data_IF_095526907864
#
_entry.id   IF_095526907864
#
_cell.length_a   1.000
_cell.length_b   1.000
_cell.length_c   1.000
_cell.angle_alpha   90.00
_cell.angle_beta   90.00
_cell.angle_gamma   90.00
#
_symmetry.space_group_name_H-M   'P 1'
#
loop_
_entity.id
_entity.type
_entity.pdbx_description
1 polymer ?
#
# COMPACT_ATOMS: atom_id res chain seq x y z
N UNK A 1 25.74 -68.56 33.57
CA UNK A 1 24.19 -68.25 33.28
C UNK A 1 23.77 -67.19 34.42
N UNK A 2 24.36 -66.78 35.42
CA UNK A 2 23.46 -65.98 36.67
C UNK A 2 23.90 -64.46 35.95
N UNK A 3 25.29 -64.07 35.56
CA UNK A 3 25.19 -62.66 35.12
C UNK A 3 24.54 -61.82 34.01
N UNK A 4 24.01 -62.77 33.10
CA UNK A 4 23.29 -62.84 32.41
C UNK A 4 21.71 -62.11 32.84
N UNK A 5 21.57 -63.04 33.91
CA UNK A 5 20.43 -62.42 34.02
C UNK A 5 20.26 -61.39 34.90
N UNK A 6 21.25 -61.34 35.95
CA UNK A 6 21.02 -59.90 36.64
C UNK A 6 21.49 -58.29 35.57
N UNK A 7 22.49 -58.85 34.49
CA UNK A 7 22.54 -58.04 33.78
C UNK A 7 20.95 -57.43 32.75
N UNK A 8 20.28 -58.52 32.48
CA UNK A 8 19.13 -58.29 32.14
C UNK A 8 17.89 -57.54 33.20
N UNK A 9 18.09 -58.00 34.53
CA UNK A 9 17.42 -57.10 35.45
C UNK A 9 17.54 -56.17 35.16
N UNK A 10 19.49 -55.54 35.75
CA UNK A 10 19.62 -54.07 35.64
C UNK A 10 19.04 -53.87 34.32
N UNK A 11 19.28 -53.68 33.46
CA UNK A 11 18.52 -53.24 32.33
C UNK A 11 16.95 -52.83 32.01
N UNK A 12 16.39 -54.01 32.56
CA UNK A 12 15.55 -53.91 32.95
C UNK A 12 14.18 -52.87 33.95
N UNK A 13 15.32 -52.71 34.74
CA UNK A 13 14.92 -51.86 36.16
C UNK A 13 15.19 -50.52 35.04
N UNK A 14 16.47 -50.08 34.40
CA UNK A 14 16.70 -48.82 33.89
C UNK A 14 15.69 -48.72 32.74
N UNK A 15 15.46 -49.47 31.96
CA UNK A 15 13.78 -49.41 31.16
C UNK A 15 12.52 -48.96 31.82
N UNK A 16 12.47 -49.69 33.10
CA UNK A 16 10.55 -49.06 33.85
C UNK A 16 11.63 -47.42 34.04
N UNK A 17 12.69 -47.37 34.56
CA UNK A 17 13.02 -46.09 35.22
C UNK A 17 12.81 -44.86 34.28
N UNK A 18 13.34 -45.20 33.07
CA UNK A 18 13.90 -44.21 31.37
C UNK A 18 11.91 -44.07 31.25
N UNK A 19 11.11 -45.00 31.46
CA UNK A 19 9.50 -45.22 31.09
C UNK A 19 9.20 -43.92 32.19
N UNK A 20 9.60 -44.59 33.92
CA UNK A 20 8.61 -43.67 34.49
C UNK A 20 8.69 -42.19 34.17
N UNK A 21 10.10 -41.47 34.07
CA UNK A 21 10.49 -40.21 33.80
C UNK A 21 10.21 -39.67 32.51
N UNK A 22 9.85 -40.56 31.40
CA UNK A 22 9.41 -40.01 30.11
C UNK A 22 7.89 -39.54 30.57
N UNK A 23 6.95 -40.82 31.17
CA UNK A 23 5.55 -40.34 31.81
C UNK A 23 5.60 -38.89 32.52
N UNK A 24 6.62 -38.60 33.33
CA UNK A 24 6.68 -37.74 34.75
C UNK A 24 6.52 -36.24 33.39
N UNK A 25 7.54 -36.49 32.33
CA UNK A 25 8.18 -35.61 31.51
C UNK A 25 7.11 -35.34 30.98
N UNK A 26 5.60 -35.93 30.49
CA UNK A 26 4.44 -36.28 29.61
C UNK A 26 3.75 -35.19 30.64
N UNK A 27 3.64 -35.53 31.30
CA UNK A 27 2.32 -34.96 32.24
C UNK A 27 2.79 -33.61 32.51
N UNK A 28 3.92 -33.43 32.84
CA UNK A 28 4.35 -32.07 32.78
C UNK A 28 4.06 -31.27 32.04
N UNK A 29 4.66 -31.65 30.58
CA UNK A 29 4.30 -30.96 29.47
C UNK A 29 2.37 -30.59 28.73
N UNK A 30 1.85 -31.94 29.93
CA UNK A 30 0.35 -31.67 29.35
C UNK A 30 -0.55 -30.70 30.82
N UNK A 31 -0.19 -30.51 32.30
CA UNK A 31 0.11 -29.37 32.52
C UNK A 31 -0.08 -28.22 32.36
N UNK A 32 1.78 -27.93 31.81
CA UNK A 32 2.07 -26.66 31.07
C UNK A 32 1.29 -26.49 30.29
N UNK A 33 0.86 -26.85 29.09
CA UNK A 33 0.07 -27.18 28.09
C UNK A 33 -1.26 -26.38 28.31
N UNK A 34 -2.00 -27.12 29.19
CA UNK A 34 -3.31 -26.69 29.94
C UNK A 34 -3.06 -25.53 30.85
N UNK A 35 -2.03 -25.20 31.75
CA UNK A 35 -1.55 -23.86 32.31
C UNK A 35 -1.55 -22.50 31.10
N UNK A 36 -0.73 -22.95 30.24
CA UNK A 36 -0.60 -22.01 29.09
C UNK A 36 -2.19 -21.58 27.86
N UNK A 37 -2.73 -22.66 28.04
CA UNK A 37 -4.33 -22.48 27.34
C UNK A 37 -5.38 -21.66 28.46
N UNK A 38 -4.96 -21.72 29.88
CA UNK A 38 -5.66 -21.05 30.58
C UNK A 38 -5.24 -19.91 30.82
N UNK A 39 -4.14 -19.48 30.84
CA UNK A 39 -3.22 -18.20 30.49
C UNK A 39 -3.61 -17.77 29.36
N UNK A 40 -3.53 -17.91 28.39
CA UNK A 40 -4.22 -17.07 26.77
C UNK A 40 -5.87 -17.31 26.43
N UNK A 41 -6.56 -18.03 27.18
CA UNK A 41 -7.99 -18.21 27.44
C UNK A 41 -8.71 -16.71 28.56
N UNK A 42 -7.86 -16.66 29.69
CA UNK A 42 -7.94 -15.05 30.59
C UNK A 42 -7.07 -14.26 29.71
N UNK A 43 -6.11 -14.41 29.33
CA UNK A 43 -5.31 -12.91 28.38
C UNK A 43 -6.54 -12.69 27.40
N UNK A 44 -7.07 -13.90 26.47
CA UNK A 44 -8.40 -13.19 25.45
C UNK A 44 -9.66 -12.58 25.90
N UNK A 45 -9.72 -13.01 27.12
CA UNK A 45 -11.03 -12.93 28.12
C UNK A 45 -10.79 -11.11 28.51
N UNK A 46 -9.40 -11.02 29.35
CA UNK A 46 -9.47 -9.49 29.70
C UNK A 46 -8.47 -8.39 28.28
N UNK A 47 -7.85 -8.89 27.43
CA UNK A 47 -7.61 -8.19 26.20
C UNK A 47 -9.26 -8.19 25.52
N UNK A 48 -10.14 -8.33 25.53
CA UNK A 48 -11.29 -8.20 24.78
C UNK A 48 -12.03 -7.06 25.65
N UNK A 49 -11.44 -6.95 26.75
CA UNK A 49 -11.71 -5.24 27.18
C UNK A 49 -11.36 -3.73 26.78
N UNK A 50 -12.00 -3.30 25.84
CA UNK A 50 -11.96 -2.10 25.47
C UNK A 50 -10.70 -1.61 25.38
N UNK A 51 -9.74 -1.38 24.32
CA UNK A 51 -8.70 -0.75 23.96
C UNK A 51 -8.73 -0.98 22.20
N UNK A 52 -8.97 0.45 21.60
CA UNK A 52 -8.60 0.65 20.72
C UNK A 52 -7.50 0.42 19.87
N UNK A 53 -7.66 -0.46 18.60
CA UNK A 53 -6.08 -0.90 17.99
C UNK A 53 -5.95 -1.97 17.76
N UNK A 54 -6.31 -2.27 16.57
CA UNK A 54 -6.10 -3.40 15.09
C UNK A 54 -6.26 -4.40 14.91
N UNK A 55 -6.69 -4.89 13.53
CA UNK A 55 -6.75 -6.12 12.85
C UNK A 55 -6.94 -7.56 13.35
N UNK A 56 -8.89 -7.42 12.93
CA UNK A 56 -9.65 -8.92 12.84
C UNK A 56 -8.66 -10.10 12.36
N UNK A 57 -8.99 -11.11 12.52
CA UNK A 57 -9.92 -11.88 11.76
C UNK A 57 -11.26 -12.71 11.66
N UNK A 58 -11.75 -12.26 10.52
CA UNK A 58 -12.92 -12.99 10.28
C UNK A 58 -13.84 -13.32 11.69
N UNK A 59 -15.07 -12.04 11.43
CA UNK A 59 -16.27 -11.67 12.10
C UNK A 59 -17.15 -12.80 12.19
N UNK A 60 -17.19 -13.82 11.92
CA UNK A 60 -18.63 -14.56 12.24
C UNK A 60 -19.03 -15.85 12.90
N UNK A 61 -17.82 -16.37 13.63
CA UNK A 61 -17.99 -17.27 14.94
C UNK A 61 -18.13 -16.53 16.30
N UNK A 62 -18.02 -15.71 16.38
CA UNK A 62 -17.32 -14.76 17.74
C UNK A 62 -18.91 -14.38 18.27
N UNK A 63 -19.76 -14.02 17.26
CA UNK A 63 -21.53 -13.93 17.71
C UNK A 63 -22.26 -14.55 18.48
N UNK A 64 -21.94 -15.41 18.18
CA UNK A 64 -23.00 -16.88 18.34
C UNK A 64 -22.82 -17.41 19.87
N UNK A 65 -21.84 -17.58 20.61
CA UNK A 65 -20.67 -17.77 21.65
C UNK A 65 -21.63 -16.37 22.78
N UNK A 66 -21.38 -15.32 22.64
CA UNK A 66 -21.58 -14.28 23.26
C UNK A 66 -23.06 -14.38 23.72
N UNK A 67 -24.05 -14.41 23.21
CA UNK A 67 -25.48 -14.56 23.18
C UNK A 67 -26.14 -15.53 24.15
N UNK A 68 -25.32 -16.85 24.20
CA UNK A 68 -25.47 -17.67 24.85
C UNK A 68 -25.14 -17.58 26.21
N UNK A 69 -24.30 -17.19 27.04
CA UNK A 69 -23.62 -16.98 28.17
C UNK A 69 -24.42 -15.84 28.86
N UNK A 70 -24.88 -14.95 27.81
CA UNK A 70 -25.92 -13.71 28.98
C UNK A 70 -26.95 -14.34 29.61
N UNK A 71 -27.07 -15.20 29.52
CA UNK A 71 -28.45 -16.08 30.48
C UNK A 71 -28.26 -16.73 31.45
N UNK A 72 -27.12 -16.63 31.84
CA UNK A 72 -26.16 -18.24 33.22
C UNK A 72 -25.73 -17.28 33.83
N UNK A 73 -25.84 -15.86 34.35
CA UNK A 73 -25.62 -15.62 35.43
C UNK A 73 -25.88 -14.28 36.08
N UNK A 74 -27.11 -14.94 37.62
CA UNK A 74 -27.57 -13.83 37.90
C UNK A 74 -26.39 -12.82 38.84
N UNK A 75 -27.29 -11.79 38.69
CA UNK A 75 -26.50 -9.93 38.88
C UNK A 75 -26.85 -10.12 40.73
N UNK A 76 -26.03 -10.31 41.63
CA UNK A 76 -25.59 -10.11 42.58
C UNK A 76 -24.85 -10.53 43.71
N UNK A 77 -23.71 -10.10 43.72
CA UNK A 77 -22.95 -10.71 45.29
C UNK A 77 -21.63 -9.13 45.17
N UNK A 78 -21.36 -8.79 46.29
CA UNK A 78 -20.34 -7.91 46.39
C UNK A 78 -18.94 -8.57 45.98
N UNK A 79 -18.45 -7.55 45.47
CA UNK A 79 -17.04 -8.23 45.60
C UNK A 79 -16.06 -6.67 45.67
N UNK A 80 -15.49 -6.50 47.02
CA UNK A 80 -15.14 -6.08 47.42
C UNK A 80 -14.16 -6.58 48.47
N UNK A 81 -13.59 -7.29 49.15
CA UNK A 81 -12.40 -7.82 50.07
C UNK A 81 -11.86 -8.99 49.39
N UNK A 82 -11.88 -9.45 48.03
CA UNK A 82 -11.28 -10.57 47.48
C UNK A 82 -9.67 -9.92 46.29
N UNK A 83 -10.30 -8.50 45.71
CA UNK A 83 -9.26 -8.04 45.14
C UNK A 83 -7.74 -7.82 45.19
N UNK A 84 -7.07 -7.60 46.16
CA UNK A 84 -6.00 -7.26 46.59
C UNK A 84 -5.05 -8.42 46.33
N UNK A 85 -5.31 -9.51 46.70
CA UNK A 85 -4.88 -11.30 46.42
C UNK A 85 -4.79 -11.51 44.91
N UNK A 86 -5.91 -10.72 44.65
CA UNK A 86 -6.07 -11.34 42.65
C UNK A 86 -5.20 -10.11 42.21
N UNK A 87 -5.12 -8.97 42.90
CA UNK A 87 -3.99 -7.71 42.32
C UNK A 87 -2.67 -8.12 42.26
N UNK A 88 -1.63 -8.23 43.59
CA UNK A 88 -0.97 -8.80 43.72
C UNK A 88 0.01 -10.16 43.30
N UNK A 89 -1.42 -11.02 42.45
CA UNK A 89 -0.92 -12.29 41.63
C UNK A 89 -0.90 -11.80 40.34
N UNK A 90 -1.53 -10.96 39.55
CA UNK A 90 -1.66 -10.16 38.56
C UNK A 90 -0.39 -9.56 38.73
N UNK A 91 0.12 -8.82 39.37
CA UNK A 91 0.94 -7.57 38.90
C UNK A 91 2.48 -8.05 38.53
N UNK A 92 2.89 -9.35 38.76
CA UNK A 92 4.11 -10.02 38.54
C UNK A 92 4.04 -10.85 36.71
N UNK A 93 2.91 -11.23 36.40
CA UNK A 93 2.34 -11.35 35.29
C UNK A 93 2.95 -10.13 34.41
N UNK A 94 1.76 -8.50 34.86
CA UNK A 94 1.96 -7.94 34.25
C UNK A 94 3.06 -7.42 34.30
N UNK A 95 4.02 -7.36 34.66
CA UNK A 95 5.83 -6.85 34.56
C UNK A 95 6.02 -7.86 34.03
N UNK A 96 5.95 -9.46 33.69
CA UNK A 96 6.65 -9.94 32.77
C UNK A 96 6.44 -10.09 31.46
N UNK A 97 4.74 -9.52 30.89
CA UNK A 97 4.14 -8.96 29.73
C UNK A 97 4.79 -7.86 29.54
N UNK A 98 5.13 -6.53 30.10
CA UNK A 98 5.46 -5.46 29.78
C UNK A 98 7.08 -5.92 30.03
N UNK A 99 7.65 -6.30 30.14
CA UNK A 99 9.44 -6.60 29.83
C UNK A 99 9.55 -7.52 28.67
N UNK A 100 8.84 -8.44 28.93
CA UNK A 100 8.87 -8.83 27.00
C UNK A 100 8.73 -8.09 26.01
N UNK A 101 7.57 -7.31 26.11
CA UNK A 101 7.14 -6.34 24.91
C UNK A 101 8.24 -5.15 25.06
N UNK A 102 8.76 -4.56 26.39
CA UNK A 102 9.45 -4.23 26.07
C UNK A 102 11.19 -4.33 25.35
N UNK A 103 11.44 -6.24 25.41
CA UNK A 103 12.79 -6.36 24.73
C UNK A 103 11.84 -6.33 23.71
N UNK A 104 11.50 -6.71 22.94
CA UNK A 104 10.77 -6.83 21.55
C UNK A 104 10.59 -5.68 21.16
N UNK A 105 9.90 -4.68 21.66
CA UNK A 105 10.50 -3.34 21.12
C UNK A 105 11.67 -2.76 21.01
N UNK A 106 12.31 -3.15 21.56
CA UNK A 106 14.24 -3.15 21.61
C UNK A 106 14.93 -3.40 20.57
N UNK A 107 14.26 -4.80 20.37
CA UNK A 107 14.68 -5.83 18.81
C UNK A 107 14.36 -5.11 17.82
N UNK A 108 13.03 -4.98 17.77
CA UNK A 108 12.60 -4.21 16.71
C UNK A 108 13.34 -3.17 16.11
N UNK A 109 13.36 -1.92 17.01
CA UNK A 109 14.28 -0.85 17.56
C UNK A 109 15.69 -0.76 16.50
N UNK A 110 16.22 -2.20 17.01
CA UNK A 110 17.57 -2.53 16.34
C UNK A 110 17.56 -2.80 15.04
N UNK A 111 17.03 -3.77 14.51
CA UNK A 111 16.49 -4.36 13.33
C UNK A 111 15.63 -2.79 11.99
N UNK A 112 15.34 -2.04 13.08
CA UNK A 112 15.25 -1.03 12.18
C UNK A 112 16.04 -0.03 11.75
N UNK A 113 16.79 0.62 12.80
CA UNK A 113 17.95 1.11 12.91
C UNK A 113 18.89 0.11 12.18
N UNK A 114 19.44 -1.44 11.89
CA UNK A 114 20.09 -2.18 11.29
C UNK A 114 19.53 -1.97 9.11
N UNK A 115 18.13 -1.58 9.19
CA UNK A 115 17.75 -1.66 7.51
C UNK A 115 18.19 -0.46 7.06
N UNK A 116 17.48 0.59 8.45
CA UNK A 116 17.73 2.14 7.53
C UNK A 116 19.75 2.17 7.61
N UNK A 117 20.65 1.58 8.03
CA UNK A 117 21.73 1.44 7.74
C UNK A 117 22.20 0.88 6.53
N UNK A 118 21.44 -0.16 6.09
CA UNK A 118 21.35 -1.20 4.80
C UNK A 118 20.83 -0.56 3.48
N UNK A 119 19.56 0.64 3.75
CA UNK A 119 18.99 1.50 2.48
C UNK A 119 20.40 2.72 2.72
N UNK A 120 20.93 3.14 3.58
CA UNK A 120 21.96 4.13 3.11
C UNK A 120 23.30 3.88 2.57
N UNK A 121 23.92 2.44 3.22
CA UNK A 121 25.14 1.73 2.29
C UNK A 121 24.60 1.52 0.86
N UNK A 122 23.17 0.97 0.52
CA UNK A 122 22.97 0.73 -0.64
C UNK A 122 22.85 1.82 -1.46
N UNK A 123 22.42 3.33 -1.04
CA UNK A 123 22.26 4.19 -1.92
C UNK A 123 23.32 5.03 -2.33
N UNK A 124 24.66 5.05 -1.24
CA UNK A 124 25.82 5.26 -1.22
C UNK A 124 26.51 4.51 -2.82
N UNK A 125 26.26 3.22 -2.40
CA UNK A 125 26.56 1.93 -4.13
C UNK A 125 26.20 2.46 -5.15
N UNK A 126 24.60 2.71 -5.01
CA UNK A 126 23.67 3.36 -6.53
C UNK A 126 24.33 4.65 -6.33
N UNK A 127 24.77 5.62 -5.98
CA UNK A 127 25.38 6.85 -5.71
C UNK A 127 26.89 7.01 -6.63
N UNK A 128 27.77 6.02 -6.33
CA UNK A 128 29.02 5.61 -6.59
C UNK A 128 28.75 4.82 -8.14
N UNK A 129 28.03 4.20 -8.05
CA UNK A 129 27.86 3.11 -9.25
C UNK A 129 27.50 4.31 -10.26
N UNK A 130 26.62 4.82 -10.11
CA UNK A 130 25.93 6.57 -11.27
C UNK A 130 27.18 7.14 -11.49
N UNK A 131 28.26 7.39 -10.61
CA UNK A 131 29.46 8.15 -10.80
C UNK A 131 30.11 7.50 -11.91
N UNK A 132 30.52 6.65 -11.42
CA UNK A 132 31.68 5.55 -12.60
C UNK A 132 30.93 5.49 -13.72
N UNK A 133 29.66 4.93 -13.78
CA UNK A 133 29.12 4.61 -14.86
C UNK A 133 29.08 6.20 -15.83
N UNK A 134 28.99 7.31 -15.63
CA UNK A 134 29.06 8.69 -15.83
C UNK A 134 30.42 9.18 -16.62
N UNK A 135 31.30 8.54 -15.21
CA UNK A 135 33.33 8.91 -16.02
C UNK A 135 33.10 7.71 -17.01
N UNK A 136 32.88 6.81 -16.91
CA UNK A 136 32.96 5.17 -18.24
C UNK A 136 32.13 6.13 -19.28
N UNK A 137 31.50 6.42 -19.26
CA UNK A 137 30.44 7.00 -20.32
C UNK A 137 31.75 8.29 -21.14
N UNK A 138 31.99 9.25 -20.31
CA UNK A 138 32.70 10.50 -21.05
C UNK A 138 34.33 9.73 -21.58
N UNK A 139 34.69 8.81 -20.98
CA UNK A 139 36.02 7.64 -21.39
C UNK A 139 34.89 7.31 -22.84
N UNK A 140 34.72 6.70 -23.33
CA UNK A 140 34.06 6.00 -24.17
C UNK A 140 33.46 7.07 -25.12
N UNK A 141 32.95 8.21 -24.96
CA UNK A 141 32.63 9.73 -25.55
C UNK A 141 33.80 10.29 -26.29
N UNK A 142 34.60 10.34 -25.50
CA UNK A 142 36.31 10.95 -25.28
C UNK A 142 36.77 9.97 -26.85
N UNK A 143 36.77 8.68 -26.52
CA UNK A 143 37.51 8.21 -27.48
C UNK A 143 36.56 7.85 -29.01
N UNK A 144 35.52 7.59 -28.77
CA UNK A 144 34.55 7.82 -29.74
C UNK A 144 34.89 9.16 -30.69
N UNK A 145 34.86 10.42 -30.04
CA UNK A 145 35.17 11.51 -30.50
C UNK A 145 36.32 11.71 -31.26
N UNK A 146 37.60 11.11 -31.01
CA UNK A 146 38.35 11.22 -32.03
C UNK A 146 38.62 10.05 -32.66
N UNK A 147 37.78 9.09 -32.63
CA UNK A 147 37.82 7.92 -33.49
C UNK A 147 36.28 8.63 -34.93
N UNK A 148 35.71 9.45 -34.38
CA UNK A 148 34.87 10.07 -35.74
C UNK A 148 34.95 10.56 -36.87
N UNK A 149 36.24 10.04 -37.37
CA UNK A 149 36.53 10.02 -39.15
C UNK A 149 35.59 9.17 -40.02
N UNK A 150 35.15 7.70 -38.85
CA UNK A 150 34.94 7.08 -40.34
C UNK A 150 33.55 5.96 -39.41
N UNK A 151 32.25 6.54 -39.91
CA UNK A 151 31.05 5.62 -39.66
C UNK A 151 30.23 5.14 -38.44
N UNK A 152 28.92 5.43 -38.84
CA UNK A 152 27.77 4.59 -38.44
C UNK A 152 27.76 4.09 -36.46
N UNK A 153 26.98 5.27 -35.67
CA UNK A 153 25.09 4.29 -35.41
C UNK A 153 24.34 5.51 -34.60
N UNK A 154 22.72 5.20 -35.13
CA UNK A 154 21.94 6.40 -33.95
C UNK A 154 22.66 6.07 -32.56
N UNK A 155 22.18 6.92 -31.59
CA UNK A 155 22.28 7.17 -30.32
C UNK A 155 21.34 5.96 -29.89
N UNK A 156 21.70 4.90 -28.98
CA UNK A 156 21.27 4.22 -28.18
C UNK A 156 20.78 5.24 -27.17
N UNK A 157 19.34 4.70 -26.83
CA UNK A 157 18.69 4.88 -26.06
C UNK A 157 19.05 4.96 -24.61
N UNK A 158 20.37 3.82 -24.20
CA UNK A 158 20.88 4.40 -23.05
C UNK A 158 22.15 5.27 -22.81
N UNK A 159 22.64 5.60 -23.94
CA UNK A 159 23.64 6.37 -24.79
C UNK A 159 22.89 7.73 -24.29
N UNK A 160 21.79 8.17 -24.55
CA UNK A 160 20.82 9.09 -24.82
C UNK A 160 20.90 9.72 -23.05
N UNK A 161 20.80 8.85 -22.17
CA UNK A 161 20.70 9.13 -21.21
C UNK A 161 21.78 9.75 -20.08
N UNK A 162 22.90 8.83 -20.80
CA UNK A 162 23.86 9.37 -19.68
C UNK A 162 24.68 10.32 -20.90
N UNK A 163 24.29 10.40 -21.85
CA UNK A 163 24.98 12.16 -22.82
C UNK A 163 24.62 12.86 -21.88
N UNK A 164 23.04 13.47 -21.72
CA UNK A 164 22.39 14.39 -20.91
C UNK A 164 22.84 14.30 -19.59
N UNK A 165 23.08 13.29 -18.76
CA UNK A 165 23.51 13.53 -17.57
C UNK A 165 25.17 14.36 -17.14
N UNK A 166 26.03 13.96 -18.74
CA UNK A 166 26.83 14.33 -18.99
C UNK A 166 27.30 15.65 -19.29
N UNK A 167 26.14 16.34 -20.36
CA UNK A 167 26.43 17.59 -20.84
C UNK A 167 25.17 18.65 -19.06
N UNK A 168 24.49 17.98 -18.83
CA UNK A 168 24.09 18.69 -17.49
C UNK A 168 25.10 18.76 -16.47
N UNK A 169 26.59 18.05 -16.59
CA UNK A 169 27.41 18.17 -15.39
C UNK A 169 28.58 19.56 -16.05
N UNK A 170 28.67 19.21 -17.53
CA UNK A 170 29.62 20.21 -18.48
C UNK A 170 29.39 22.21 -18.69
N UNK A 171 27.78 22.40 -18.67
CA UNK A 171 27.37 23.28 -18.87
C UNK A 171 27.05 23.93 -17.82
N UNK A 172 27.65 24.93 -16.80
CA UNK A 172 27.39 26.26 -15.93
C UNK A 172 25.49 26.54 -16.09
N UNK A 173 26.03 26.84 -17.67
CA UNK A 173 24.84 27.93 -17.91
C UNK A 173 23.73 27.39 -18.06
N UNK A 174 23.78 26.04 -18.10
CA UNK A 174 22.13 24.81 -17.96
C UNK A 174 21.27 25.28 -17.15
N UNK A 175 22.43 24.73 -16.23
CA UNK A 175 21.70 24.38 -14.45
C UNK A 175 21.49 26.57 -14.31
N UNK A 176 21.77 27.42 -14.36
CA UNK A 176 21.14 28.82 -14.40
C UNK A 176 20.21 29.04 -14.76
N UNK A 177 19.90 28.56 -16.38
CA UNK A 177 19.61 29.09 -17.34
C UNK A 177 17.82 28.00 -16.83
N UNK A 178 18.03 27.22 -16.36
CA UNK A 178 16.87 25.93 -15.42
C UNK A 178 16.02 26.76 -14.57
N UNK A 179 17.04 27.60 -13.31
CA UNK A 179 16.81 28.31 -12.31
C UNK A 179 16.31 29.13 -12.41
N UNK A 180 17.00 29.77 -13.46
CA UNK A 180 16.01 31.21 -13.98
C UNK A 180 14.77 31.07 -14.36
N UNK A 181 14.58 30.10 -15.61
CA UNK A 181 13.30 29.45 -15.97
C UNK A 181 12.24 29.54 -14.71
N UNK A 182 12.64 28.34 -13.66
CA UNK A 182 12.05 28.26 -12.79
C UNK A 182 11.51 28.96 -12.00
N UNK A 183 12.55 29.95 -11.69
CA UNK A 183 12.09 31.07 -11.04
C UNK A 183 11.30 31.62 -11.78
N UNK A 184 11.31 32.37 -12.63
CA UNK A 184 10.46 33.15 -13.64
C UNK A 184 8.98 32.06 -13.72
N UNK A 185 8.97 30.85 -14.14
CA UNK A 185 7.87 29.88 -13.17
C UNK A 185 6.99 30.07 -12.29
N UNK A 186 7.92 30.23 -11.16
CA UNK A 186 7.45 30.52 -9.70
C UNK A 186 6.76 31.73 -9.41
N UNK A 187 7.21 32.90 -10.48
CA UNK A 187 6.61 33.88 -10.46
C UNK A 187 6.01 34.61 -11.63
N UNK A 188 5.17 33.19 -12.22
CA UNK A 188 4.20 33.20 -13.17
C UNK A 188 2.93 33.31 -11.89
N UNK A 189 1.83 34.07 -12.51
CA UNK A 189 0.57 33.88 -11.51
C UNK A 189 0.17 32.43 -11.31
N UNK A 190 -0.25 31.94 -9.64
CA UNK A 190 -1.09 30.88 -9.37
C UNK A 190 -1.92 30.55 -10.23
N UNK A 191 -2.50 31.79 -10.63
CA UNK A 191 -3.81 30.91 -11.39
C UNK A 191 -3.69 30.45 -12.74
N UNK A 192 -2.43 31.26 -13.47
CA UNK A 192 -1.78 30.06 -14.92
C UNK A 192 -1.31 28.94 -14.38
N UNK A 193 -0.65 28.72 -13.46
CA UNK A 193 -0.53 27.33 -13.28
C UNK A 193 -1.18 26.32 -13.09
N UNK A 194 -2.88 26.92 -12.44
CA UNK A 194 -3.93 25.89 -12.16
C UNK A 194 -4.65 26.09 -13.77
N UNK A 195 -4.30 26.36 -14.04
CA UNK A 195 -4.89 26.20 -15.90
C UNK A 195 -3.90 25.35 -16.64
N UNK A 196 -2.66 25.48 -16.64
CA UNK A 196 -1.83 24.97 -17.27
C UNK A 196 -1.68 22.91 -17.09
N UNK A 197 -1.97 23.12 -15.46
CA UNK A 197 -1.95 21.85 -14.38
C UNK A 197 -3.56 21.03 -15.27
N UNK A 198 -4.60 21.82 -15.52
CA UNK A 198 -6.03 21.58 -15.83
C UNK A 198 -5.62 21.23 -16.90
N UNK A 199 -5.01 21.30 -18.28
CA UNK A 199 -4.91 21.54 -19.22
C UNK A 199 -3.87 20.46 -19.38
N UNK A 200 -2.89 19.83 -18.81
CA UNK A 200 -1.81 18.78 -18.74
C UNK A 200 -2.84 18.02 -18.51
N UNK A 201 -3.49 18.54 -17.26
CA UNK A 201 -3.90 16.79 -16.65
C UNK A 201 -5.11 16.44 -17.35
N UNK A 202 -5.92 17.22 -18.25
CA UNK A 202 -6.65 17.01 -19.79
C UNK A 202 -5.82 16.47 -20.92
N UNK A 203 -4.72 17.11 -21.22
CA UNK A 203 -4.27 16.69 -22.28
C UNK A 203 -3.24 15.05 -22.10
N UNK A 204 -2.67 14.85 -20.54
CA UNK A 204 -2.16 13.95 -20.36
C UNK A 204 -2.75 12.40 -19.78
N UNK A 205 -4.02 12.79 -19.74
CA UNK A 205 -5.07 11.28 -19.51
C UNK A 205 -5.50 11.02 -20.71
N UNK A 206 -5.93 9.17 -21.35
CA UNK A 206 -6.23 8.90 -22.26
C UNK A 206 -7.91 8.66 -22.11
N UNK A 207 -8.47 8.58 -20.82
CA UNK A 207 -9.62 9.02 -20.52
C UNK A 207 -10.25 10.33 -21.17
N UNK A 208 -9.44 11.79 -19.91
CA UNK A 208 -10.04 12.60 -20.69
C UNK A 208 -10.29 13.52 -21.69
N UNK A 209 -9.10 12.57 -22.81
CA UNK A 209 -9.01 12.99 -24.01
C UNK A 209 -10.74 12.08 -24.69
N UNK A 210 -10.75 11.24 -24.16
CA UNK A 210 -11.64 10.73 -24.89
C UNK A 210 -13.60 11.28 -24.13
N UNK A 211 -12.83 11.76 -23.14
CA UNK A 211 -14.35 12.38 -22.55
C UNK A 211 -14.54 13.79 -23.74
N UNK A 212 -13.56 14.78 -23.58
CA UNK A 212 -13.33 15.38 -24.53
C UNK A 212 -13.87 15.36 -26.17
N UNK A 213 -13.75 14.31 -26.45
CA UNK A 213 -14.02 14.07 -28.13
C UNK A 213 -15.60 13.33 -28.06
N UNK A 214 -16.10 13.08 -26.89
CA UNK A 214 -17.48 12.32 -26.97
C UNK A 214 -18.38 13.78 -26.52
N UNK A 215 -17.54 14.55 -26.25
CA UNK A 215 -18.54 16.34 -25.96
C UNK A 215 -18.37 16.80 -27.14
N UNK A 216 -17.49 16.91 -27.97
CA UNK A 216 -17.21 17.72 -29.11
C UNK A 216 -18.24 16.87 -30.03
N UNK A 217 -18.54 15.66 -29.93
CA UNK A 217 -19.80 15.21 -31.31
C UNK A 217 -20.81 15.14 -30.51
N UNK A 218 -21.28 15.00 -28.96
CA UNK A 218 -22.63 15.43 -28.85
C UNK A 218 -22.80 17.02 -29.10
N UNK A 219 -22.18 17.93 -28.97
CA UNK A 219 -22.36 19.34 -29.11
C UNK A 219 -22.93 19.48 -30.47
N UNK A 220 -22.11 18.61 -31.69
CA UNK A 220 -22.30 18.65 -32.85
C UNK A 220 -23.60 18.30 -33.22
N UNK A 221 -23.89 16.82 -32.61
CA UNK A 221 -25.26 16.47 -32.55
C UNK A 221 -26.50 17.28 -32.06
N UNK A 222 -26.28 18.00 -31.02
CA UNK A 222 -27.22 19.02 -30.52
C UNK A 222 -27.51 19.88 -31.60
N UNK A 223 -26.16 20.62 -31.78
CA UNK A 223 -26.56 22.16 -32.90
C UNK A 223 -27.27 21.23 -34.33
N UNK A 224 -26.87 19.80 -34.55
CA UNK A 224 -27.27 19.53 -36.17
C UNK A 224 -29.18 19.61 -35.45
N UNK A 225 -29.65 18.64 -34.79
CA UNK A 225 -30.65 18.25 -34.50
C UNK A 225 -31.32 19.50 -34.01
N UNK A 226 -31.09 20.46 -33.42
CA UNK A 226 -31.82 21.99 -33.13
C UNK A 226 -31.84 22.80 -34.30
N UNK A 227 -30.59 22.86 -35.44
CA UNK A 227 -30.75 23.53 -37.38
C UNK A 227 -31.87 22.30 -37.72
N UNK A 228 -31.84 21.13 -37.78
CA UNK A 228 -32.96 19.95 -38.34
C UNK A 228 -34.43 20.31 -37.85
N UNK A 229 -34.40 20.19 -36.80
CA UNK A 229 -35.72 20.90 -35.94
C UNK A 229 -36.28 22.03 -36.66
N UNK A 230 -35.45 23.54 -36.17
CA UNK A 230 -36.07 24.65 -36.90
C UNK A 230 -36.36 23.87 -38.56
N UNK A 231 -35.28 23.64 -39.30
CA UNK A 231 -35.61 23.36 -40.67
C UNK A 231 -36.74 23.20 -40.76
N UNK A 232 -37.49 21.94 -40.31
CA UNK A 232 -38.57 21.44 -40.52
C UNK A 232 -39.48 21.76 -39.95
N UNK A 233 -39.67 22.36 -39.04
CA UNK A 233 -40.89 23.56 -38.68
C UNK A 233 -41.05 24.89 -39.60
N UNK A 234 -39.59 25.08 -40.02
CA UNK A 234 -40.00 26.43 -40.94
C UNK A 234 -40.46 25.31 -42.62
N UNK A 235 -40.10 24.51 -42.84
CA UNK A 235 -40.66 23.81 -44.04
C UNK A 235 -41.97 23.56 -44.34
N UNK A 236 -42.27 23.18 -42.68
CA UNK A 236 -43.93 23.15 -42.51
C UNK A 236 -45.00 24.19 -42.59
N UNK A 237 -44.08 25.24 -42.11
CA UNK A 237 -45.20 26.29 -41.69
C UNK A 237 -45.00 27.27 -43.12
N UNK A 238 -43.97 27.05 -44.21
CA UNK A 238 -44.59 27.56 -45.65
C UNK A 238 -45.93 26.67 -46.00
N UNK A 239 -45.22 25.30 -46.09
CA UNK A 239 -46.05 24.15 -46.76
C UNK A 239 -47.36 25.10 -46.48
N UNK A 240 -47.87 24.59 -45.16
CA UNK A 240 -49.12 24.88 -44.51
C UNK A 240 -49.66 26.33 -44.85
N UNK A 241 -48.97 27.51 -44.87
CA UNK A 241 -49.29 28.55 -45.90
C UNK A 241 -49.58 28.50 -47.41
N UNK A 242 -48.67 28.16 -48.01
CA UNK A 242 -48.98 27.54 -49.52
C UNK A 242 -50.40 27.06 -49.92
N UNK A 243 -50.66 26.33 -48.66
CA UNK A 243 -51.61 25.19 -48.69
C UNK A 243 -53.34 26.22 -48.37
N UNK A 244 -53.23 27.01 -47.32
CA UNK A 244 -54.00 28.01 -47.43
C UNK A 244 -53.80 29.28 -48.80
N UNK A 245 -52.96 29.37 -49.38
CA UNK A 245 -53.18 30.43 -50.27
C UNK A 245 -54.04 29.25 -51.27
N UNK A 246 -53.83 27.99 -51.66
CA UNK A 246 -54.38 27.54 -52.65
C UNK A 246 -56.00 27.08 -52.55
N UNK A 247 -56.36 27.19 -51.39
CA UNK A 247 -57.81 26.80 -50.86
C UNK A 247 -58.47 28.35 -51.01
N UNK A 248 -57.81 29.44 -50.37
CA UNK A 248 -58.69 30.22 -50.43
C UNK A 248 -58.45 30.92 -51.82
N UNK A 249 -57.84 30.92 -53.08
CA UNK A 249 -57.33 31.07 -54.60
C UNK A 249 -58.98 30.19 -55.06
N UNK A 250 -59.22 28.84 -55.12
CA UNK A 250 -59.94 27.81 -55.12
C UNK A 250 -61.57 28.04 -54.96
N UNK A 251 -62.02 28.91 -53.38
CA UNK A 251 -63.10 29.55 -53.32
C UNK A 251 -63.65 30.78 -53.69
N UNK A 252 -62.43 31.19 -54.59
CA UNK A 252 -62.96 32.92 -54.86
C UNK A 252 -62.87 32.93 -56.46
N UNK A 253 -62.90 31.92 -57.38
CA UNK A 253 -63.47 31.42 -58.37
C UNK A 253 -64.61 30.82 -58.16
#
# INVERSE_FOLDING_TARGET
MFSITEHYSELQAQHTEVVRTSDEQRQLISKLEKDLLSVNTLSTMYVRGEGEGQATPSSTEAGFAAEAVRETVPLGKSVSDNNQGAAESLLPIVSSQRERFRLRNQELEAENRQHQQQVNILKEETDKLRTDNIKLYEKIRFLQSYKKSKGSTGPDDTESRYSTQYEQRLDPFNSFSRKEKQRKYMNLSPFDKATLNMGRLVLSNKIARMIAFFYVIILHLLVFLVLYKMAYTSACKRDSAADCYHQFQEHMT
#
